data_IF_969091158352
#
_entry.id   IF_969091158352
#
_cell.length_a   1.000
_cell.length_b   1.000
_cell.length_c   1.000
_cell.angle_alpha   90.00
_cell.angle_beta   90.00
_cell.angle_gamma   90.00
#
_symmetry.space_group_name_H-M   'P 1'
#
loop_
_entity.id
_entity.type
_entity.pdbx_description
1 polymer ?
#
# COMPACT_ATOMS: atom_id res chain seq x y z
N UNK A 1 13.43 -2.05 -7.76
CA UNK A 1 13.60 -1.90 -6.48
C UNK A 1 11.70 -2.50 -5.78
N UNK A 2 12.19 -3.65 -5.06
CA UNK A 2 10.87 -4.01 -4.20
C UNK A 2 10.58 -3.20 -3.06
N UNK A 3 9.21 -2.92 -2.80
CA UNK A 3 8.77 -1.88 -1.52
C UNK A 3 7.58 -2.51 -0.76
N UNK A 4 7.51 -2.86 0.57
CA UNK A 4 6.72 -3.30 0.74
C UNK A 4 5.81 -2.21 2.04
N UNK A 5 4.81 -1.60 2.27
CA UNK A 5 4.02 -0.70 2.58
C UNK A 5 2.97 -1.50 3.16
N UNK A 6 2.90 -1.38 4.55
CA UNK A 6 2.45 -2.23 5.77
C UNK A 6 1.13 -1.24 5.72
N UNK A 7 0.02 -1.27 6.00
CA UNK A 7 -1.26 -0.33 6.51
C UNK A 7 -1.41 0.39 5.36
N UNK A 8 -2.86 0.44 4.38
CA UNK A 8 -3.44 1.12 3.40
C UNK A 8 -4.04 1.91 4.01
N UNK A 9 -4.55 2.41 4.88
CA UNK A 9 -4.92 4.05 5.67
C UNK A 9 -4.34 4.93 4.89
N UNK A 10 -4.94 6.16 5.19
CA UNK A 10 -4.15 7.34 4.36
C UNK A 10 -2.79 7.45 4.26
N UNK A 11 -2.19 7.78 5.45
CA UNK A 11 -0.85 7.90 4.77
C UNK A 11 0.19 6.58 4.23
N UNK A 12 -0.06 5.51 4.51
CA UNK A 12 0.28 4.08 3.78
C UNK A 12 0.20 4.35 2.49
N UNK A 13 -1.28 4.51 1.77
CA UNK A 13 -1.86 4.77 0.43
C UNK A 13 -1.11 6.25 0.17
N UNK A 14 -0.94 7.04 0.85
CA UNK A 14 0.26 8.38 0.23
C UNK A 14 1.40 7.65 -0.26
N UNK A 15 2.35 7.15 0.14
CA UNK A 15 3.12 6.21 -0.20
C UNK A 15 3.32 5.67 -0.98
N UNK A 16 2.33 4.30 -0.66
CA UNK A 16 2.32 3.51 -1.85
C UNK A 16 1.96 4.07 -3.19
N UNK A 17 1.13 5.08 -3.35
CA UNK A 17 0.30 5.42 -4.62
C UNK A 17 1.86 6.79 -5.52
N UNK A 18 2.63 7.39 -4.79
CA UNK A 18 3.76 7.97 -4.89
C UNK A 18 4.40 7.11 -5.33
N UNK A 19 4.97 5.88 -4.63
CA UNK A 19 6.20 5.16 -5.31
C UNK A 19 5.85 4.31 -5.89
N UNK A 20 4.60 3.74 -6.26
CA UNK A 20 3.49 3.06 -7.52
C UNK A 20 4.09 3.96 -8.84
N UNK A 21 4.49 5.57 -8.90
CA UNK A 21 4.39 6.01 -10.07
C UNK A 21 5.57 5.90 -10.39
N UNK A 22 6.57 5.40 -9.64
CA UNK A 22 8.47 5.06 -10.26
C UNK A 22 8.75 3.85 -11.41
N UNK A 23 9.14 4.01 -12.18
CA UNK A 23 9.02 3.24 -13.33
C UNK A 23 10.66 1.83 -12.24
N UNK A 24 11.28 2.31 -11.63
CA UNK A 24 12.13 1.37 -11.21
C UNK A 24 11.71 0.59 -9.42
N UNK A 25 10.31 0.75 -9.56
CA UNK A 25 9.68 0.91 -7.82
C UNK A 25 8.83 -0.48 -8.32
N UNK A 26 8.47 -1.77 -7.57
CA UNK A 26 7.75 -2.69 -8.00
C UNK A 26 7.03 -2.44 -6.19
N UNK A 27 5.96 -1.65 -5.96
CA UNK A 27 4.73 -1.42 -4.54
C UNK A 27 4.09 -2.95 -4.25
N UNK A 28 4.38 -3.76 -3.10
CA UNK A 28 3.58 -4.13 -2.76
C UNK A 28 2.98 -3.15 -1.01
N UNK A 29 1.81 -3.48 -1.63
CA UNK A 29 0.61 -2.78 -0.39
C UNK A 29 -0.36 -3.77 0.47
N UNK A 30 0.05 -3.47 1.83
CA UNK A 30 -0.61 -4.40 2.41
C UNK A 30 -1.53 -4.40 3.57
N UNK A 31 -2.65 -4.84 3.45
CA UNK A 31 -3.64 -4.25 4.62
C UNK A 31 -4.22 -5.39 5.13
N UNK A 32 -4.67 -5.65 6.28
CA UNK A 32 -5.86 -6.70 6.74
C UNK A 32 -7.34 -6.73 6.31
N UNK A 33 -7.81 -5.20 5.80
CA UNK A 33 -8.82 -5.27 5.54
C UNK A 33 -9.07 -5.75 3.82
N UNK A 34 -9.83 -6.61 3.41
CA UNK A 34 -9.92 -7.64 2.48
C UNK A 34 -10.89 -6.49 1.24
N UNK A 35 -12.22 -6.07 2.04
CA UNK A 35 -13.09 -5.14 1.23
C UNK A 35 -11.58 -3.62 0.48
N UNK A 36 -11.32 -3.08 1.53
CA UNK A 36 -10.15 -2.04 1.06
C UNK A 36 -9.19 -2.50 0.37
N UNK A 37 -8.45 -4.08 0.42
CA UNK A 37 -8.03 -4.64 -0.70
C UNK A 37 -8.39 -4.60 -1.93
N UNK A 38 -9.42 -5.42 -2.39
CA UNK A 38 -10.25 -5.59 -3.38
C UNK A 38 -10.61 -4.28 -4.19
N UNK A 39 -11.23 -3.32 -3.28
CA UNK A 39 -10.77 -1.75 -3.59
C UNK A 39 -9.93 -1.50 -4.23
N UNK A 40 -8.91 -0.97 -4.20
CA UNK A 40 -7.51 -0.82 -4.66
C UNK A 40 -7.19 -1.76 -5.92
N UNK A 41 -7.39 -2.49 -5.47
CA UNK A 41 -7.01 -3.82 -6.57
C UNK A 41 -8.26 -3.49 -7.84
N UNK A 42 -9.02 -3.00 -7.77
CA UNK A 42 -10.15 -3.17 -8.90
C UNK A 42 -9.74 -1.43 -9.36
N UNK A 43 -9.45 -0.75 -8.30
CA UNK A 43 -9.87 1.28 -8.93
C UNK A 43 -8.19 1.89 -8.75
N UNK A 44 -7.25 1.23 -8.41
CA UNK A 44 -6.21 1.85 -7.92
C UNK A 44 -6.01 2.13 -6.59
N UNK A 45 -4.99 3.31 -6.20
CA UNK A 45 -5.03 4.23 -5.47
C UNK A 45 -5.37 5.83 -5.96
N UNK A 46 -6.08 6.46 -5.62
CA UNK A 46 -6.27 7.55 -6.25
C UNK A 46 -6.56 8.81 -4.88
N UNK A 47 -5.34 9.48 -5.18
CA UNK A 47 -4.82 10.75 -4.36
C UNK A 47 -5.32 11.92 -5.08
N UNK A 48 -5.90 13.01 -4.40
CA UNK A 48 -6.28 14.61 -4.67
C UNK A 48 -5.95 15.30 -3.64
N UNK A 49 -6.03 16.86 -3.95
CA UNK A 49 -5.32 17.97 -3.13
C UNK A 49 -4.42 18.37 -4.13
N UNK A 50 -3.35 18.25 -2.99
CA UNK A 50 -1.87 19.14 -3.76
C UNK A 50 -0.96 18.57 -5.34
N UNK A 51 -1.32 17.09 -5.50
CA UNK A 51 -1.09 16.77 -6.40
C UNK A 51 -2.61 15.23 -6.83
N UNK A 52 -2.97 15.32 -7.67
CA UNK A 52 -3.82 14.19 -8.80
C UNK A 52 -3.07 12.73 -8.59
N UNK A 53 -2.95 12.01 -8.38
CA UNK A 53 -2.16 10.98 -8.36
C UNK A 53 -3.23 9.67 -8.23
N UNK A 54 -2.98 8.76 -9.60
CA UNK A 54 -3.64 7.44 -9.86
C UNK A 54 -2.34 6.73 -10.10
N UNK A 55 -2.27 5.75 -9.33
CA UNK A 55 -1.27 4.18 -9.71
C UNK A 55 -2.05 2.84 -9.24
N UNK A 56 -1.45 1.70 -9.87
CA UNK A 56 -1.62 0.45 -9.28
C UNK A 56 -0.57 -0.09 -8.63
N UNK A 57 -0.72 -0.26 -7.58
CA UNK A 57 0.26 -0.90 -7.16
C UNK A 57 0.04 -2.49 -6.49
N UNK A 58 0.97 -3.33 -6.38
CA UNK A 58 0.62 -4.78 -6.22
C UNK A 58 -0.26 -4.96 -4.43
N UNK A 59 -1.66 -5.01 -4.70
CA UNK A 59 -2.29 -4.85 -2.74
C UNK A 59 -3.06 -6.21 -2.63
N UNK A 60 -2.15 -6.71 -1.14
CA UNK A 60 -3.19 -7.94 -0.98
C UNK A 60 -3.59 -7.84 0.43
N UNK A 61 -4.48 -8.71 1.10
CA UNK A 61 -4.56 -9.23 2.16
C UNK A 61 -3.93 -10.53 3.46
N UNK A 62 -3.46 -11.12 2.35
CA UNK A 62 -2.48 -12.34 2.74
C UNK A 62 -0.89 -11.76 2.65
N UNK A 63 -0.39 -11.83 3.84
CA UNK A 63 1.24 -11.68 3.38
C UNK A 63 2.17 -12.79 3.20
N UNK A 64 1.50 -13.83 2.80
CA UNK A 64 1.95 -14.87 1.74
C UNK A 64 2.21 -14.77 0.75
N UNK A 65 1.67 -13.72 -0.38
CA UNK A 65 1.75 -13.15 -1.24
C UNK A 65 3.11 -12.45 -1.40
N UNK A 66 3.23 -11.46 -0.68
CA UNK A 66 4.48 -10.47 -0.67
C UNK A 66 6.27 -11.46 -1.20
N UNK A 67 6.94 -10.97 -1.84
CA UNK A 67 7.95 -11.42 -1.69
C UNK A 67 8.95 -10.93 -1.01
N UNK A 68 10.13 -11.23 -0.90
CA UNK A 68 11.07 -10.41 0.03
C UNK A 68 11.22 -9.24 -1.10
N UNK A 69 11.36 -8.15 -0.12
CA UNK A 69 11.28 -6.39 -0.41
C UNK A 69 12.49 -5.81 0.29
N UNK A 70 13.30 -5.21 -0.63
CA UNK A 70 14.53 -4.78 -0.39
C UNK A 70 14.39 -3.31 0.80
N UNK A 71 12.92 -2.70 1.00
CA UNK A 71 12.76 -1.78 1.77
C UNK A 71 11.12 -1.87 2.41
N UNK A 72 10.75 -1.68 3.64
CA UNK A 72 9.58 -1.90 4.13
C UNK A 72 9.19 -0.74 5.49
N UNK A 73 7.87 0.14 4.89
CA UNK A 73 7.18 0.49 5.23
C UNK A 73 6.04 0.67 6.17
N UNK A 74 6.25 0.65 7.25
CA UNK A 74 4.98 0.66 8.31
C UNK A 74 4.24 1.45 8.68
N UNK A 75 3.57 1.80 7.92
CA UNK A 75 2.09 2.66 8.18
C UNK A 75 0.80 2.55 8.93
N UNK A 76 1.24 1.94 9.98
CA UNK A 76 -0.33 1.38 10.46
C UNK A 76 -0.14 2.12 12.26
N UNK A 77 -1.27 2.14 12.69
CA UNK A 77 -1.69 2.64 13.89
C UNK A 77 -1.17 1.81 15.00
N UNK A 78 0.04 2.20 15.41
CA UNK A 78 0.97 1.43 16.26
C UNK A 78 0.48 0.89 17.70
N UNK A 79 -0.28 2.00 18.31
CA UNK A 79 -1.27 1.50 19.63
C UNK A 79 -2.19 0.73 19.39
N UNK A 80 -2.95 0.46 18.46
CA UNK A 80 -3.95 -0.17 18.00
C UNK A 80 -3.99 -1.68 17.53
N UNK A 81 -2.60 -1.86 16.66
CA UNK A 81 -2.20 -2.90 15.73
C UNK A 81 -2.33 -4.02 16.25
N UNK A 82 -2.15 -4.23 18.08
CA UNK A 82 -2.53 -5.67 18.11
C UNK A 82 -3.70 -6.05 18.40
N UNK A 83 -4.53 -5.53 18.31
CA UNK A 83 -6.17 -5.46 18.55
C UNK A 83 -7.21 -5.84 17.24
N UNK A 84 -6.61 -5.14 16.16
CA UNK A 84 -6.66 -4.98 14.95
C UNK A 84 -7.20 -6.41 14.42
#
# INVERSE_FOLDING_TARGET
MKVCVVGCGAIGSLFAAHLAKLEDVEVWAFDVDQDHIDAINANGLRLSGESDVHSYPKATSNPSDIPACEFGIVATKSLHTRAA
#
